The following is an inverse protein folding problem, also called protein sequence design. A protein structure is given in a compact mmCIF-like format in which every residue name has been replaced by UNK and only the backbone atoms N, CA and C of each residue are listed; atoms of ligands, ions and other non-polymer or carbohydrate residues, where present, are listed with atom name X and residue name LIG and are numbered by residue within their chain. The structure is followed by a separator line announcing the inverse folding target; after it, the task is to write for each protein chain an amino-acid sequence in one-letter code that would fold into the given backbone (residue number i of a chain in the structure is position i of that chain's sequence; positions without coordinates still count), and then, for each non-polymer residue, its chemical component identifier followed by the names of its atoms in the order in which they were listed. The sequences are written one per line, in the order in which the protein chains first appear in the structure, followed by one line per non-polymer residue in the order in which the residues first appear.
data_IF_360465885219
#
_entry.id   IF_360465885219
#
_cell.length_a   1.000
_cell.length_b   1.000
_cell.length_c   1.000
_cell.angle_alpha   90.00
_cell.angle_beta   90.00
_cell.angle_gamma   90.00
#
_symmetry.space_group_name_H-M   'P 1'
#
loop_
_entity.id
_entity.type
_entity.pdbx_description
1 polymer ?
#
# COMPACT_ATOMS: atom_id res chain seq x y z
N UNK A 1 -31.75 51.14 -13.86
CA UNK A 1 -30.11 50.32 -13.44
C UNK A 1 -29.51 50.10 -12.52
N UNK A 2 -29.67 48.94 -11.93
CA UNK A 2 -31.15 47.88 -12.22
C UNK A 2 -30.53 46.70 -10.67
N UNK A 3 -31.05 47.12 -9.96
CA UNK A 3 -31.34 46.24 -8.89
C UNK A 3 -31.69 44.51 -8.84
N UNK A 4 -32.22 44.73 -10.33
CA UNK A 4 -33.01 43.48 -10.40
C UNK A 4 -32.08 42.69 -11.51
N UNK A 5 -31.11 42.97 -12.49
CA UNK A 5 -29.98 42.98 -13.37
C UNK A 5 -29.14 42.39 -12.65
N UNK A 6 -28.57 43.04 -11.22
CA UNK A 6 -27.52 42.03 -10.28
C UNK A 6 -27.73 41.04 -9.52
N UNK A 7 -29.27 40.46 -9.30
CA UNK A 7 -29.66 39.21 -8.69
C UNK A 7 -29.12 38.17 -9.23
N UNK A 8 -29.55 38.21 -10.78
CA UNK A 8 -29.30 37.10 -12.09
C UNK A 8 -27.97 36.60 -11.70
N UNK A 9 -27.00 37.37 -11.86
CA UNK A 9 -25.45 37.64 -11.98
C UNK A 9 -24.63 36.70 -10.90
N UNK A 10 -25.20 36.96 -9.46
CA UNK A 10 -24.49 36.47 -8.55
C UNK A 10 -25.43 34.64 -7.90
N UNK A 11 -26.69 34.61 -8.75
CA UNK A 11 -26.90 33.30 -8.49
C UNK A 11 -25.84 32.62 -9.52
N UNK A 12 -25.64 32.65 -11.06
CA UNK A 12 -24.90 32.17 -12.18
C UNK A 12 -23.58 32.20 -11.71
N UNK A 13 -23.09 33.17 -11.06
CA UNK A 13 -21.59 33.19 -10.64
C UNK A 13 -21.50 32.16 -9.27
N UNK A 14 -22.21 31.64 -8.17
CA UNK A 14 -21.98 30.57 -7.44
C UNK A 14 -23.36 29.27 -7.35
N UNK A 15 -23.86 28.92 -8.64
CA UNK A 15 -24.68 28.21 -8.47
C UNK A 15 -24.52 27.75 -10.37
N UNK A 16 -24.06 28.12 -10.85
CA UNK A 16 -24.35 27.56 -12.47
C UNK A 16 -22.60 26.68 -12.52
N UNK A 17 -22.26 26.05 -11.61
CA UNK A 17 -21.54 24.86 -11.94
C UNK A 17 -22.18 23.42 -11.05
N UNK A 18 -23.21 22.73 -11.98
CA UNK A 18 -23.29 21.63 -12.02
C UNK A 18 -22.45 21.06 -10.96
N UNK A 19 -22.52 20.43 -9.78
CA UNK A 19 -21.80 19.61 -8.75
C UNK A 19 -21.61 17.87 -9.45
N UNK A 20 -20.16 18.61 -10.28
CA UNK A 20 -19.85 17.26 -10.48
C UNK A 20 -19.32 16.43 -9.15
N UNK A 21 -20.10 15.34 -8.62
CA UNK A 21 -19.42 14.53 -7.93
C UNK A 21 -18.09 13.96 -8.15
N UNK A 22 -17.39 14.91 -8.35
CA UNK A 22 -15.93 14.81 -8.06
C UNK A 22 -16.24 14.00 -6.84
N UNK A 23 -16.22 13.13 -6.65
CA UNK A 23 -15.17 11.65 -5.93
C UNK A 23 -14.75 12.34 -5.38
N UNK A 24 -15.04 13.09 -3.94
CA UNK A 24 -14.89 13.52 -3.25
C UNK A 24 -13.15 13.92 -3.00
N UNK A 25 -12.56 15.25 -3.26
CA UNK A 25 -10.77 15.24 -3.14
C UNK A 25 -9.97 14.89 -2.02
N UNK A 26 -9.38 13.71 -2.27
CA UNK A 26 -8.74 12.88 -1.61
C UNK A 26 -7.72 13.69 -1.46
N UNK A 27 -6.95 14.40 -0.60
CA UNK A 27 -5.72 15.10 -0.31
C UNK A 27 -5.10 14.41 -1.05
N UNK A 28 -4.39 14.55 -2.40
CA UNK A 28 -3.24 13.42 -3.17
C UNK A 28 -1.97 14.31 -2.44
N UNK A 29 -1.42 14.07 -1.52
CA UNK A 29 -0.47 14.11 -0.14
C UNK A 29 0.41 13.99 -1.19
N UNK A 30 1.13 15.35 -2.15
CA UNK A 30 2.39 15.60 -2.92
C UNK A 30 3.40 14.96 -2.22
N UNK A 31 3.79 13.75 -3.14
CA UNK A 31 5.29 13.05 -2.48
C UNK A 31 6.38 14.24 -2.66
N UNK A 32 6.96 14.63 -1.48
CA UNK A 32 7.81 15.87 -2.04
C UNK A 32 8.69 14.91 -2.89
N UNK A 33 9.27 16.28 -4.02
CA UNK A 33 10.13 15.47 -4.79
C UNK A 33 11.71 15.11 -4.46
N UNK A 34 11.84 15.79 -3.40
CA UNK A 34 13.00 15.49 -2.77
C UNK A 34 13.40 14.07 -1.82
N UNK A 35 11.90 13.44 -1.50
CA UNK A 35 12.02 12.38 -0.46
C UNK A 35 12.66 11.41 -1.24
N UNK A 36 13.98 10.74 -1.08
CA UNK A 36 14.38 9.48 -1.17
C UNK A 36 13.52 8.20 -0.73
N UNK A 37 12.92 7.86 -1.73
CA UNK A 37 12.29 6.28 -1.61
C UNK A 37 13.19 4.95 -0.87
N UNK A 38 12.54 4.31 0.44
CA UNK A 38 13.20 3.52 0.92
C UNK A 38 13.90 2.43 -0.18
N UNK A 39 14.96 2.08 0.33
CA UNK A 39 15.41 0.88 -0.54
C UNK A 39 15.10 -0.53 -0.27
N UNK A 40 14.27 -1.29 -0.88
CA UNK A 40 13.61 -2.85 -0.54
C UNK A 40 14.69 -3.84 -1.18
N UNK A 41 14.49 -4.86 -0.66
CA UNK A 41 15.25 -5.46 -0.99
C UNK A 41 14.87 -6.92 -0.63
N UNK A 42 14.58 -8.20 -1.41
CA UNK A 42 13.96 -9.20 -1.47
C UNK A 42 14.97 -10.54 -1.21
N UNK A 43 15.22 -11.27 -0.50
CA UNK A 43 16.07 -12.58 -0.93
C UNK A 43 15.00 -13.73 -0.32
N UNK A 44 15.24 -14.97 -1.05
CA UNK A 44 15.03 -15.92 -0.62
C UNK A 44 15.77 -16.65 0.65
N UNK A 45 15.75 -16.87 1.51
CA UNK A 45 16.13 -17.20 2.88
C UNK A 45 15.63 -18.80 3.27
N UNK A 46 16.39 -19.96 3.94
CA UNK A 46 15.86 -20.86 4.25
C UNK A 46 15.67 -20.76 6.13
N UNK A 47 16.40 -19.52 6.63
CA UNK A 47 16.73 -19.48 7.94
C UNK A 47 15.98 -17.83 7.96
N UNK A 48 15.50 -17.66 9.18
CA UNK A 48 14.80 -16.42 9.28
C UNK A 48 15.91 -15.33 9.51
N UNK A 49 15.66 -14.28 9.59
CA UNK A 49 16.82 -13.73 9.72
C UNK A 49 17.23 -13.02 11.32
N UNK A 50 18.34 -12.73 11.64
CA UNK A 50 19.22 -12.94 12.72
C UNK A 50 19.02 -11.91 12.90
N UNK A 51 18.56 -11.13 13.86
CA UNK A 51 18.43 -9.59 14.35
C UNK A 51 19.17 -9.67 16.21
N UNK A 52 20.09 -10.35 16.79
CA UNK A 52 20.64 -10.35 17.81
C UNK A 52 21.40 -9.17 18.13
N UNK A 53 22.01 -8.75 17.39
CA UNK A 53 23.26 -7.81 17.29
C UNK A 53 22.67 -6.50 16.63
N UNK A 54 21.14 -6.59 16.93
CA UNK A 54 20.53 -5.14 16.19
C UNK A 54 19.74 -4.80 17.05
N UNK A 55 19.75 -2.83 17.49
CA UNK A 55 19.03 -2.61 18.34
C UNK A 55 17.35 -2.64 17.30
N UNK A 56 16.69 -3.62 18.12
CA UNK A 56 15.41 -3.42 17.84
C UNK A 56 14.23 -2.59 18.45
N UNK A 57 12.92 -2.14 17.69
CA UNK A 57 12.64 -0.94 18.40
C UNK A 57 10.83 -2.01 18.66
N UNK A 58 10.65 -2.38 17.48
CA UNK A 58 8.84 -3.39 17.59
C UNK A 58 9.36 -4.62 16.78
N UNK A 59 8.58 -5.44 17.59
CA UNK A 59 8.30 -7.26 16.63
C UNK A 59 7.07 -7.28 16.30
N UNK A 60 6.52 -7.62 15.41
CA UNK A 60 5.12 -7.70 15.99
C UNK A 60 4.97 -8.83 14.49
N UNK A 61 4.45 -10.05 15.14
CA UNK A 61 3.92 -11.29 13.98
C UNK A 61 2.56 -11.28 13.75
N UNK A 62 2.36 -11.90 12.37
CA UNK A 62 1.25 -11.34 11.65
C UNK A 62 0.78 -13.01 10.88
N UNK A 63 -0.26 -13.83 10.79
CA UNK A 63 -0.71 -14.78 9.91
C UNK A 63 -1.23 -14.31 8.67
N UNK A 64 -0.24 -14.60 7.72
CA UNK A 64 -0.57 -14.90 6.21
C UNK A 64 -1.02 -16.36 5.57
N UNK A 65 -2.08 -16.25 5.05
CA UNK A 65 -2.86 -17.03 3.73
C UNK A 65 -1.49 -16.87 2.90
N UNK A 66 -1.12 -17.71 2.67
CA UNK A 66 0.25 -18.24 1.08
C UNK A 66 -0.54 -19.17 0.17
N UNK A 67 -0.58 -18.20 -1.18
CA UNK A 67 -1.17 -19.21 -1.93
C UNK A 67 0.09 -20.69 -2.48
N UNK A 68 -0.88 -21.66 -2.62
CA UNK A 68 -0.05 -23.26 -3.03
C UNK A 68 -0.75 -23.80 -4.09
N UNK A 69 -0.08 -23.65 -5.18
CA UNK A 69 -0.49 -24.69 -6.10
C UNK A 69 -0.18 -25.94 -6.38
N UNK A 70 -1.24 -27.13 -6.96
CA UNK A 70 -0.68 -28.02 -7.23
C UNK A 70 -1.28 -28.88 -8.81
N UNK A 71 -1.53 -30.13 -9.09
CA UNK A 71 -2.26 -30.27 -10.03
C UNK A 71 -3.06 -31.89 -9.44
N UNK A 72 -4.64 -31.46 -9.63
CA UNK A 72 -5.47 -32.73 -9.32
C UNK A 72 -6.03 -33.47 -10.42
N UNK A 73 -6.21 -34.56 -10.15
CA UNK A 73 -6.92 -35.31 -11.55
C UNK A 73 -8.14 -35.46 -10.87
N UNK A 74 -8.79 -34.99 -12.15
CA UNK A 74 -10.33 -34.52 -12.33
C UNK A 74 -11.03 -36.10 -12.83
N UNK A 75 -12.42 -36.19 -12.53
CA UNK A 75 -13.53 -37.08 -13.17
C UNK A 75 -13.19 -37.48 -14.64
N UNK A 76 -12.15 -37.54 -15.19
CA UNK A 76 -11.60 -37.54 -16.45
C UNK A 76 -10.65 -37.76 -16.65
N UNK A 77 -9.65 -38.07 -16.00
CA UNK A 77 -8.44 -38.41 -16.00
C UNK A 77 -7.52 -37.27 -16.69
N UNK A 78 -7.79 -36.02 -16.53
CA UNK A 78 -6.96 -35.00 -16.80
C UNK A 78 -6.59 -34.43 -15.48
N UNK A 79 -5.39 -33.48 -15.28
CA UNK A 79 -4.81 -33.05 -14.46
C UNK A 79 -5.76 -31.15 -14.77
N UNK A 80 -6.11 -31.05 -13.49
CA UNK A 80 -6.67 -29.46 -13.48
C UNK A 80 -5.54 -28.71 -12.38
N UNK A 81 -5.12 -27.03 -12.62
CA UNK A 81 -4.44 -26.65 -11.69
C UNK A 81 -5.42 -26.23 -10.23
N UNK A 82 -5.01 -26.30 -9.34
CA UNK A 82 -5.93 -25.82 -8.11
C UNK A 82 -5.03 -25.22 -7.64
N UNK A 83 -6.10 -23.91 -7.03
CA UNK A 83 -5.37 -22.39 -6.15
C UNK A 83 -6.20 -22.97 -4.75
N UNK A 84 -4.98 -23.21 -3.72
CA UNK A 84 -5.54 -23.26 -2.02
C UNK A 84 -4.32 -22.26 -1.81
N UNK A 85 -4.99 -22.08 -0.48
CA UNK A 85 -4.17 -21.26 0.36
C UNK A 85 -3.66 -22.07 1.88
N UNK A 86 -2.44 -21.78 2.02
CA UNK A 86 -2.00 -22.55 3.68
C UNK A 86 -1.74 -20.81 4.61
N UNK A 87 -1.81 -21.59 5.86
CA UNK A 87 -2.01 -20.48 6.78
C UNK A 87 -0.03 -20.43 6.90
N UNK A 88 0.96 -19.44 6.85
CA UNK A 88 1.84 -19.02 7.14
C UNK A 88 2.06 -17.50 8.55
N UNK A 89 3.54 -17.88 9.31
CA UNK A 89 3.59 -16.36 10.12
C UNK A 89 4.44 -16.05 9.73
N UNK A 90 4.47 -14.33 9.41
CA UNK A 90 5.39 -13.75 9.05
C UNK A 90 5.64 -12.51 10.38
N UNK A 91 6.99 -12.44 10.49
CA UNK A 91 7.37 -11.69 11.75
C UNK A 91 8.07 -10.25 10.87
N UNK A 92 7.57 -9.25 11.14
CA UNK A 92 7.84 -7.98 10.81
C UNK A 92 9.00 -7.29 12.06
N UNK A 93 9.62 -6.57 11.93
CA UNK A 93 10.89 -6.38 12.94
C UNK A 93 11.52 -5.05 12.43
N UNK A 94 11.02 -3.78 13.44
CA UNK A 94 11.75 -2.51 13.08
C UNK A 94 12.86 -2.51 13.89
N UNK A 95 13.94 -2.17 13.14
CA UNK A 95 15.47 -2.01 14.10
C UNK A 95 15.84 -0.98 13.78
N UNK A 96 16.34 0.27 14.41
CA UNK A 96 16.73 1.00 14.89
C UNK A 96 17.69 1.19 13.72
N UNK A 97 17.73 2.37 13.19
CA UNK A 97 19.48 2.42 12.51
C UNK A 97 20.27 3.46 13.58
N UNK A 98 21.44 2.64 13.53
CA UNK A 98 22.68 2.87 13.82
C UNK A 98 23.26 4.05 12.94
N UNK A 99 23.52 5.16 13.28
CA UNK A 99 23.84 6.39 12.30
C UNK A 99 24.49 6.03 11.07
N UNK A 100 23.74 6.28 10.14
CA UNK A 100 24.61 5.60 8.44
C UNK A 100 25.54 6.05 8.48
N UNK A 101 26.61 4.85 7.95
CA UNK A 101 27.77 5.10 7.38
C UNK A 101 28.33 6.42 6.50
N UNK A 102 29.11 7.30 7.30
CA UNK A 102 29.17 8.41 6.96
C UNK A 102 30.03 7.97 5.85
N UNK A 103 30.31 7.63 4.62
CA UNK A 103 31.23 7.76 3.71
C UNK A 103 31.51 9.10 3.35
N UNK A 104 32.51 9.22 3.85
CA UNK A 104 33.72 10.74 3.94
C UNK A 104 33.74 10.75 2.36
#
# INVERSE_FOLDING_TARGET
MDSIENRGRYISKYFDKELELKEHKKKAFFKSQNLRLPKETKKRTDTPYNVSNQKVLVTKEYTKKKPFFFREWNLYEVTEPILMFEESKVRYTKIKKTGGDIHE
#
